data_IF_840477982406
#
_entry.id   IF_840477982406
#
_cell.length_a   1.000
_cell.length_b   1.000
_cell.length_c   1.000
_cell.angle_alpha   90.00
_cell.angle_beta   90.00
_cell.angle_gamma   90.00
#
_symmetry.space_group_name_H-M   'P 1'
#
loop_
_entity.id
_entity.type
_entity.pdbx_description
1 polymer ?
#
# COMPACT_ATOMS: atom_id res chain seq x y z
N UNK A 1 3.62 -8.25 20.16
CA UNK A 1 3.62 -6.71 19.24
C UNK A 1 2.09 -6.87 19.69
N UNK A 2 1.10 -6.29 20.53
CA UNK A 2 -0.24 -5.76 20.47
C UNK A 2 -0.56 -5.83 19.06
N UNK A 3 -1.99 -6.24 18.17
CA UNK A 3 -2.50 -5.87 17.22
C UNK A 3 -3.39 -4.60 17.55
N UNK A 4 -3.42 -3.75 16.90
CA UNK A 4 -4.51 -2.89 16.32
C UNK A 4 -5.86 -3.40 16.16
N UNK A 5 -6.61 -3.15 16.85
CA UNK A 5 -8.08 -3.75 16.94
C UNK A 5 -8.77 -2.86 16.14
N UNK A 6 -9.11 -3.11 14.63
CA UNK A 6 -10.17 -1.71 14.01
C UNK A 6 -11.19 -1.99 14.21
N UNK A 7 -11.49 -0.70 14.97
CA UNK A 7 -13.41 -1.43 14.85
C UNK A 7 -14.14 0.37 13.86
N UNK A 8 -15.49 0.34 13.83
CA UNK A 8 -16.24 1.61 13.04
C UNK A 8 -15.98 3.05 13.53
N UNK A 9 -15.74 2.55 14.99
CA UNK A 9 -15.43 3.77 16.34
C UNK A 9 -13.69 4.21 15.95
N UNK A 10 -12.61 3.54 15.75
CA UNK A 10 -11.64 3.79 15.90
C UNK A 10 -11.32 4.27 14.58
N UNK A 11 -12.17 3.78 13.14
CA UNK A 11 -11.99 4.38 11.89
C UNK A 11 -12.47 6.16 11.85
N UNK A 12 -13.94 6.24 12.53
CA UNK A 12 -14.47 7.82 12.66
C UNK A 12 -13.63 8.77 13.44
N UNK A 13 -13.30 8.14 14.67
CA UNK A 13 -12.51 9.10 15.39
C UNK A 13 -11.26 9.49 14.35
N UNK A 14 -10.48 8.68 13.89
CA UNK A 14 -9.64 9.56 12.58
C UNK A 14 -10.19 10.86 12.01
N UNK A 15 -9.09 11.74 11.84
CA UNK A 15 -9.39 12.71 11.40
C UNK A 15 -9.81 12.47 9.79
N UNK A 16 -9.24 11.60 8.75
CA UNK A 16 -9.82 11.25 7.68
C UNK A 16 -10.58 10.18 8.20
N UNK A 17 -10.76 9.02 8.45
CA UNK A 17 -11.27 8.24 8.45
C UNK A 17 -13.22 8.82 8.57
N UNK A 18 -13.29 9.56 9.39
CA UNK A 18 -14.72 10.49 9.56
C UNK A 18 -14.96 10.56 8.04
N UNK A 19 -14.11 11.28 6.96
CA UNK A 19 -14.64 11.54 5.74
C UNK A 19 -15.08 10.60 5.15
N UNK A 20 -15.00 9.15 5.14
CA UNK A 20 -15.77 8.42 4.78
C UNK A 20 -16.30 7.16 5.85
N UNK A 21 -17.12 8.47 6.22
CA UNK A 21 -18.55 8.18 6.91
C UNK A 21 -19.54 7.49 5.88
N UNK A 22 -19.73 7.64 4.99
CA UNK A 22 -20.68 7.30 3.52
C UNK A 22 -20.25 5.89 3.43
N UNK A 23 -19.12 5.50 3.61
CA UNK A 23 -18.79 4.18 3.40
C UNK A 23 -18.95 3.14 4.56
N UNK A 24 -19.17 3.60 5.93
CA UNK A 24 -18.79 3.25 6.81
C UNK A 24 -20.05 2.72 7.39
N UNK A 25 -21.41 3.60 6.98
CA UNK A 25 -22.82 3.78 7.23
C UNK A 25 -23.26 3.18 5.95
N UNK A 26 -23.14 2.64 5.24
CA UNK A 26 -23.54 1.93 4.04
C UNK A 26 -23.46 0.60 4.35
N UNK A 27 -24.82 -0.46 4.57
CA UNK A 27 -24.80 -1.37 4.67
C UNK A 27 -24.52 -2.62 3.73
N UNK A 28 -24.72 -2.06 2.58
CA UNK A 28 -24.08 -2.67 1.39
C UNK A 28 -22.56 -2.86 1.08
N UNK A 29 -21.70 -1.91 1.73
CA UNK A 29 -20.06 -1.65 1.89
C UNK A 29 -19.65 -3.03 2.55
N UNK A 30 -18.38 -3.81 2.10
CA UNK A 30 -17.84 -5.15 3.19
C UNK A 30 -17.21 -4.14 3.84
N UNK A 31 -17.60 -2.99 4.36
CA UNK A 31 -16.22 -2.04 5.42
C UNK A 31 -15.85 -2.92 6.28
N UNK A 32 -16.82 -3.63 7.34
CA UNK A 32 -16.72 -4.66 8.59
C UNK A 32 -15.46 -6.19 8.06
N UNK A 33 -16.29 -6.28 6.71
CA UNK A 33 -15.02 -7.13 6.72
C UNK A 33 -13.38 -6.54 6.48
N UNK A 34 -13.37 -5.55 5.52
CA UNK A 34 -12.35 -4.82 5.55
C UNK A 34 -11.49 -4.48 7.54
N UNK A 35 -12.64 -3.91 8.28
CA UNK A 35 -12.25 -3.89 9.55
C UNK A 35 -11.13 -5.32 10.46
N UNK A 36 -12.26 -5.88 9.77
CA UNK A 36 -11.94 -7.55 10.31
C UNK A 36 -11.01 -8.06 10.00
N UNK A 37 -10.73 -7.96 8.57
CA UNK A 37 -9.28 -8.49 7.63
C UNK A 37 -7.97 -7.60 8.47
N UNK A 38 -8.06 -6.15 8.69
CA UNK A 38 -7.00 -5.31 8.75
C UNK A 38 -6.68 -5.89 10.56
N UNK A 39 -7.46 -6.08 11.27
CA UNK A 39 -7.71 -6.73 12.47
C UNK A 39 -6.23 -7.46 13.13
N UNK A 40 -6.23 -8.52 12.22
CA UNK A 40 -4.95 -9.28 12.45
C UNK A 40 -3.91 -9.32 13.09
N UNK A 41 -3.28 -10.34 13.80
CA UNK A 41 -1.80 -9.79 13.99
C UNK A 41 -0.81 -9.85 13.08
N UNK A 42 -1.26 -11.55 12.49
CA UNK A 42 -0.24 -11.95 11.61
C UNK A 42 -0.40 -10.91 10.13
N UNK A 43 -1.37 -10.42 9.88
CA UNK A 43 -1.86 -10.10 8.64
C UNK A 43 -0.67 -7.95 8.72
N UNK A 44 -1.18 -7.73 10.24
CA UNK A 44 -0.21 -6.73 10.44
C UNK A 44 1.67 -6.90 10.19
N UNK A 45 2.04 -8.30 11.01
CA UNK A 45 3.63 -8.50 11.15
C UNK A 45 3.87 -8.50 9.44
N UNK A 46 2.88 -9.01 8.61
CA UNK A 46 3.03 -9.13 7.03
C UNK A 46 2.91 -7.59 6.80
N UNK A 47 2.56 -7.00 6.97
CA UNK A 47 2.30 -5.54 6.48
C UNK A 47 3.75 -4.78 6.52
N UNK A 48 4.11 -4.71 8.12
CA UNK A 48 5.46 -4.59 8.51
C UNK A 48 6.93 -4.86 7.91
N UNK A 49 6.68 -6.29 7.67
CA UNK A 49 7.57 -7.45 6.76
C UNK A 49 7.73 -7.10 5.01
N UNK A 50 6.87 -6.47 4.66
CA UNK A 50 6.58 -5.94 3.34
C UNK A 50 7.51 -4.55 2.88
N UNK A 51 7.47 -3.62 4.41
CA UNK A 51 8.36 -2.35 3.81
C UNK A 51 10.13 -2.69 4.25
N UNK A 52 9.57 -3.85 5.67
CA UNK A 52 11.54 -4.07 6.13
C UNK A 52 11.76 -4.98 4.88
N UNK A 53 11.86 -5.82 4.28
CA UNK A 53 12.13 -7.21 3.74
C UNK A 53 11.85 -6.74 2.27
N UNK A 54 10.68 -6.38 1.68
CA UNK A 54 10.54 -6.14 0.14
C UNK A 54 10.54 -5.03 -0.54
N UNK A 55 10.95 -3.96 0.50
CA UNK A 55 10.87 -1.97 0.33
C UNK A 55 9.79 -1.94 -0.52
N UNK A 56 8.32 -2.62 -0.21
CA UNK A 56 6.98 -2.17 -0.88
C UNK A 56 6.31 -2.36 0.48
N UNK A 57 5.03 -1.35 -0.29
CA UNK A 57 4.17 -0.75 0.24
C UNK A 57 3.14 -1.71 1.30
N UNK A 58 2.75 -1.49 2.54
CA UNK A 58 2.63 -1.95 3.55
C UNK A 58 1.12 -3.39 2.96
N UNK A 59 0.63 -2.61 2.37
CA UNK A 59 -0.76 -3.21 1.83
C UNK A 59 -0.21 -4.68 0.74
N UNK A 60 0.99 -4.72 -0.17
CA UNK A 60 1.48 -5.83 -0.46
C UNK A 60 1.72 -6.42 0.10
N UNK A 61 1.96 -6.77 1.54
CA UNK A 61 1.93 -7.82 2.11
C UNK A 61 0.87 -8.93 2.14
N UNK A 62 -0.52 -7.91 2.35
CA UNK A 62 -1.98 -8.46 2.39
C UNK A 62 -2.59 -8.79 1.33
N UNK A 63 -2.54 -7.97 -0.01
CA UNK A 63 -3.44 -7.52 -0.42
C UNK A 63 -4.01 -8.61 -1.35
N UNK A 64 -3.30 -9.92 -1.40
CA UNK A 64 -3.48 -11.32 -2.46
C UNK A 64 -4.98 -11.79 -1.43
N UNK A 65 -4.94 -11.44 0.02
CA UNK A 65 -5.93 -12.20 0.77
C UNK A 65 -7.05 -11.35 0.94
N UNK A 66 -6.64 -9.84 0.72
CA UNK A 66 -7.36 -9.10 1.26
C UNK A 66 -8.96 -9.31 -0.25
N UNK A 67 -8.01 -9.66 -1.78
CA UNK A 67 -9.00 -9.60 -2.80
C UNK A 67 -9.79 -11.07 -2.92
N UNK A 68 -8.92 -12.36 -1.99
CA UNK A 68 -9.62 -13.31 -1.98
C UNK A 68 -10.89 -13.74 -1.19
N UNK A 69 -11.08 -12.20 -0.51
CA UNK A 69 -12.49 -12.22 0.33
C UNK A 69 -13.67 -12.14 -0.47
N UNK A 70 -14.25 -13.23 -0.47
CA UNK A 70 -15.49 -12.74 -2.32
C UNK A 70 -16.04 -12.17 -1.56
N UNK A 71 -16.74 -11.18 -0.50
CA UNK A 71 -17.52 -9.98 -0.36
C UNK A 71 -16.92 -9.26 -0.73
N UNK A 72 -15.37 -8.52 -1.07
CA UNK A 72 -14.70 -7.86 -1.33
C UNK A 72 -14.30 -7.35 -2.49
N UNK A 73 -14.01 -8.96 -3.18
CA UNK A 73 -13.32 -9.18 -4.65
C UNK A 73 -14.81 -8.66 -5.50
N UNK A 74 -15.91 -9.47 -4.99
CA UNK A 74 -17.14 -9.15 -5.62
C UNK A 74 -17.82 -7.08 -5.62
N UNK A 75 -17.41 -7.00 -4.43
CA UNK A 75 -18.34 -5.37 -4.52
C UNK A 75 -16.66 -4.41 -5.44
N UNK A 76 -15.51 -4.86 -5.53
CA UNK A 76 -14.22 -4.11 -6.32
C UNK A 76 -14.99 -4.82 -7.62
N UNK A 77 -15.22 -5.46 -7.96
CA UNK A 77 -15.69 -6.19 -9.36
C UNK A 77 -16.93 -5.64 -10.12
N UNK A 78 -17.46 -4.96 -9.36
CA UNK A 78 -18.93 -4.28 -9.43
C UNK A 78 -18.54 -2.63 -10.22
N UNK A 79 -19.62 -2.56 -11.50
CA UNK A 79 -20.02 -1.19 -12.45
C UNK A 79 -19.37 0.09 -11.54
N UNK A 80 -19.89 -0.18 -10.36
CA UNK A 80 -19.93 1.16 -9.59
C UNK A 80 -18.52 1.84 -9.33
N UNK A 81 -17.92 2.10 -9.86
CA UNK A 81 -17.03 2.83 -10.14
C UNK A 81 -16.45 3.84 -8.88
N UNK A 82 -17.66 4.57 -8.75
CA UNK A 82 -17.56 5.53 -7.73
C UNK A 82 -17.23 5.03 -6.13
N UNK A 83 -18.31 3.96 -6.13
CA UNK A 83 -18.25 3.16 -4.41
C UNK A 83 -17.26 2.13 -4.05
N UNK A 84 -16.96 1.29 -5.55
CA UNK A 84 -15.54 0.80 -5.49
C UNK A 84 -14.21 1.68 -4.76
N UNK A 85 -13.91 2.87 -5.86
CA UNK A 85 -13.00 3.72 -5.16
C UNK A 85 -12.80 4.43 -4.04
N UNK A 86 -13.85 4.52 -3.54
CA UNK A 86 -14.32 4.99 -2.31
C UNK A 86 -13.78 4.06 -1.18
N UNK A 87 -14.21 2.79 -1.36
CA UNK A 87 -13.93 2.11 -0.26
C UNK A 87 -12.03 1.64 -0.23
N UNK A 88 -11.69 1.51 -1.99
CA UNK A 88 -9.94 1.14 -2.09
C UNK A 88 -9.56 2.38 -1.26
N UNK A 89 -10.09 3.62 -1.08
CA UNK A 89 -9.45 5.05 -0.76
C UNK A 89 -9.61 4.70 0.91
N UNK A 90 -11.07 4.32 1.65
CA UNK A 90 -11.20 3.72 3.01
C UNK A 90 -10.15 2.79 3.38
N UNK A 91 -9.73 1.80 2.49
CA UNK A 91 -8.72 0.88 2.73
C UNK A 91 -7.25 1.60 3.08
N UNK A 92 -7.05 2.31 2.40
CA UNK A 92 -6.04 2.84 2.26
C UNK A 92 -5.64 3.71 3.56
N UNK A 93 -6.63 4.72 4.29
CA UNK A 93 -7.40 4.72 5.76
C UNK A 93 -6.72 3.66 6.43
N UNK A 94 -7.27 2.82 6.37
CA UNK A 94 -7.07 1.70 7.69
C UNK A 94 -5.74 1.51 7.60
N UNK A 95 -5.50 1.42 6.77
CA UNK A 95 -3.72 1.07 6.62
C UNK A 95 -2.79 1.91 7.13
N UNK A 96 -3.40 2.96 6.89
CA UNK A 96 -2.16 3.84 7.57
C UNK A 96 -2.80 4.40 8.96
N UNK A 97 -3.89 4.25 9.42
CA UNK A 97 -3.94 4.06 10.97
C UNK A 97 -3.34 2.86 11.55
N UNK A 98 -3.30 1.60 11.20
CA UNK A 98 -2.85 0.58 11.41
C UNK A 98 -1.46 0.73 11.59
N UNK A 99 -0.55 1.15 10.45
CA UNK A 99 0.95 1.45 10.23
C UNK A 99 1.63 2.52 10.81
N UNK A 100 0.57 3.25 11.58
CA UNK A 100 0.91 4.75 12.99
C UNK A 100 0.36 4.31 13.91
N UNK A 101 -0.59 3.43 14.21
CA UNK A 101 -0.65 3.09 15.94
C UNK A 101 0.38 1.78 16.30
N UNK A 102 1.11 1.25 14.94
CA UNK A 102 2.55 0.24 15.30
C UNK A 102 3.61 0.80 15.08
N UNK A 103 3.82 2.57 14.92
CA UNK A 103 5.05 3.49 15.64
C UNK A 103 5.88 3.18 13.59
N UNK A 104 4.64 3.74 12.63
CA UNK A 104 5.17 3.57 11.64
C UNK A 104 4.52 5.50 10.97
N UNK A 105 5.92 5.84 9.92
CA UNK A 105 5.46 7.48 9.79
C UNK A 105 5.18 7.16 8.55
N UNK A 106 4.15 7.95 7.48
CA UNK A 106 4.14 8.23 6.14
C UNK A 106 5.63 8.95 5.73
N UNK A 107 5.46 7.95 4.60
CA UNK A 107 7.28 9.03 3.86
C UNK A 107 6.91 9.85 3.07
N UNK A 108 5.42 10.04 2.51
CA UNK A 108 4.66 10.74 1.42
C UNK A 108 4.84 10.08 -0.11
N UNK A 109 5.47 9.02 -0.48
CA UNK A 109 5.91 8.27 -1.52
C UNK A 109 4.63 7.33 -1.49
N UNK A 110 4.53 7.00 -2.76
CA UNK A 110 3.40 5.74 -3.30
C UNK A 110 4.42 4.71 -3.78
N UNK A 111 4.02 3.20 -3.31
CA UNK A 111 4.85 1.96 -4.01
C UNK A 111 4.01 1.42 -4.70
N UNK A 112 4.68 0.54 -5.97
CA UNK A 112 3.36 0.30 -7.44
C UNK A 112 2.88 -1.44 -6.70
N UNK A 113 1.46 -1.73 -6.51
CA UNK A 113 1.76 -3.08 -5.59
C UNK A 113 1.40 -4.25 -7.34
N UNK A 114 1.46 -3.96 -8.58
CA UNK A 114 1.39 -4.59 -9.53
C UNK A 114 1.56 -3.68 -11.12
N UNK A 115 1.29 -4.05 -12.15
CA UNK A 115 1.38 -2.89 -13.51
C UNK A 115 -0.08 -2.58 -13.59
N UNK A 116 -0.13 -1.10 -14.31
CA UNK A 116 -1.23 -0.96 -14.45
C UNK A 116 -2.07 -1.22 -15.66
N UNK A 117 -2.91 -1.29 -15.79
CA UNK A 117 -4.04 -1.84 -16.94
C UNK A 117 -3.75 -0.54 -18.10
N UNK A 118 -3.48 -1.28 -19.40
CA UNK A 118 -3.35 -0.44 -20.64
C UNK A 118 -4.74 0.13 -20.56
N UNK A 119 -4.67 1.61 -21.30
CA UNK A 119 -5.95 2.51 -21.35
C UNK A 119 -6.27 2.01 -22.40
N UNK A 120 -7.51 1.36 -22.53
CA UNK A 120 -8.83 0.14 -23.80
C UNK A 120 -9.35 1.79 -23.51
N UNK A 121 -9.86 2.51 -25.19
CA UNK A 121 -11.14 3.08 -25.89
C UNK A 121 -12.44 2.56 -25.13
N UNK A 122 -12.45 1.50 -24.92
CA UNK A 122 -13.75 1.04 -23.99
C UNK A 122 -13.42 0.96 -22.61
N UNK A 123 -14.48 1.25 -22.10
CA UNK A 123 -15.10 1.24 -20.48
C UNK A 123 -14.21 0.11 -19.98
N UNK A 124 -12.85 -0.02 -19.57
CA UNK A 124 -12.15 -0.90 -19.21
C UNK A 124 -12.02 -0.61 -17.59
N UNK A 125 -12.60 -1.59 -16.96
CA UNK A 125 -12.11 -1.38 -15.30
C UNK A 125 -10.89 -1.01 -14.55
N UNK A 126 -10.92 -0.06 -14.05
CA UNK A 126 -9.35 0.59 -13.59
C UNK A 126 -8.53 -0.62 -12.59
N UNK A 127 -7.97 -1.15 -13.12
CA UNK A 127 -7.60 -2.36 -12.06
C UNK A 127 -5.94 -2.37 -12.55
N UNK A 128 -5.16 -3.53 -12.11
CA UNK A 128 -3.71 -3.75 -12.26
C UNK A 128 -4.21 -4.60 -13.38
N UNK A 129 -3.21 -4.89 -14.36
CA UNK A 129 -3.05 -6.47 -15.33
C UNK A 129 -1.32 -7.03 -14.58
N UNK A 130 -1.40 -8.14 -14.00
CA UNK A 130 -0.45 -8.37 -13.48
C UNK A 130 0.48 -7.67 -12.46
N UNK A 131 0.99 -8.73 -11.28
CA UNK A 131 1.22 -8.43 -10.51
C UNK A 131 1.00 -8.96 -8.85
N UNK A 132 0.56 -8.18 -7.67
CA UNK A 132 0.53 -8.74 -6.23
C UNK A 132 -0.99 -8.07 -6.16
N UNK A 133 -1.44 -7.34 -6.29
CA UNK A 133 -3.08 -6.86 -6.36
C UNK A 133 -4.08 -6.83 -7.72
N UNK A 134 -4.94 -6.97 -8.05
CA UNK A 134 -5.64 -6.42 -9.15
C UNK A 134 -6.21 -5.21 -8.81
N UNK A 135 -7.21 -5.04 -7.86
CA UNK A 135 -7.82 -4.17 -7.96
C UNK A 135 -7.03 -2.78 -7.27
N UNK A 136 -5.70 -3.38 -6.80
CA UNK A 136 -5.27 -1.72 -6.38
C UNK A 136 -3.73 -1.17 -7.27
N UNK A 137 -3.85 -0.07 -7.29
CA UNK A 137 -2.48 0.28 -8.26
C UNK A 137 -1.39 0.34 -7.15
N UNK A 138 -1.50 1.05 -6.04
CA UNK A 138 -0.26 1.79 -5.27
C UNK A 138 -0.90 2.22 -3.98
N UNK A 139 0.13 1.37 -3.06
CA UNK A 139 -0.26 1.87 -1.66
C UNK A 139 1.01 3.17 -1.04
N UNK A 140 1.08 3.81 0.02
CA UNK A 140 1.43 4.26 0.62
C UNK A 140 2.79 3.79 1.20
N UNK A 141 3.89 4.95 1.52
CA UNK A 141 4.76 3.89 2.29
C UNK A 141 5.36 4.22 3.19
N UNK A 142 5.53 3.79 4.22
CA UNK A 142 6.11 3.79 5.77
C UNK A 142 7.26 3.69 6.11
N UNK A 143 7.90 4.42 7.29
CA UNK A 143 8.85 4.26 7.58
C UNK A 143 8.94 4.43 9.03
N UNK A 144 9.81 3.31 9.65
CA UNK A 144 9.79 3.29 11.27
C UNK A 144 10.09 4.70 11.75
N UNK A 145 9.17 5.10 13.28
CA UNK A 145 9.90 6.22 13.93
C UNK A 145 10.80 5.98 14.57
N UNK A 146 11.60 4.79 15.06
CA UNK A 146 12.84 4.55 15.46
C UNK A 146 13.70 4.59 14.54
N UNK A 147 13.54 4.70 13.28
CA UNK A 147 14.48 4.52 12.00
C UNK A 147 14.47 3.04 11.53
N UNK A 148 14.86 3.17 10.06
CA UNK A 148 14.93 1.80 9.61
C UNK A 148 16.22 1.15 9.80
N UNK A 149 15.56 -0.65 10.17
CA UNK A 149 16.98 -1.18 10.34
C UNK A 149 18.24 -1.55 9.28
N UNK A 150 17.58 -1.33 7.81
CA UNK A 150 17.91 -1.75 6.42
C UNK A 150 17.80 -0.38 5.55
N UNK A 151 19.09 -0.06 4.61
CA UNK A 151 19.00 0.49 3.88
C UNK A 151 17.66 -0.13 2.30
N UNK A 152 16.75 1.04 2.03
CA UNK A 152 15.84 0.89 0.71
C UNK A 152 16.69 0.29 -0.67
N UNK A 153 15.73 -0.54 -0.96
CA UNK A 153 17.08 -0.86 -2.23
C UNK A 153 16.81 0.18 -3.61
N UNK A 154 16.68 0.90 -3.33
CA UNK A 154 16.05 2.29 -4.16
C UNK A 154 17.16 3.31 -4.05
N UNK A 155 18.02 3.49 -2.07
CA UNK A 155 18.65 3.92 -2.09
C UNK A 155 20.41 3.13 -2.49
N UNK A 156 20.23 1.73 -2.50
CA UNK A 156 21.43 0.95 -2.70
C UNK A 156 21.20 0.96 -4.55
N UNK A 157 20.41 1.15 -5.04
CA UNK A 157 20.08 1.59 -6.75
C UNK A 157 20.80 3.04 -6.74
N UNK A 158 20.60 3.94 -5.80
CA UNK A 158 21.78 5.01 -6.19
C UNK A 158 22.86 4.97 -5.70
N UNK A 159 23.27 4.33 -4.72
CA UNK A 159 24.87 4.28 -4.30
C UNK A 159 25.77 3.93 -5.36
N UNK A 160 25.05 2.72 -5.75
CA UNK A 160 25.47 1.90 -7.28
C UNK A 160 25.66 2.53 -8.42
N UNK A 161 24.58 3.21 -8.52
CA UNK A 161 24.78 4.47 -9.94
C UNK A 161 25.81 5.69 -9.91
N UNK A 162 25.70 6.19 -8.86
CA UNK A 162 26.94 6.89 -8.55
C UNK A 162 28.62 6.64 -8.93
N UNK A 163 28.46 5.15 -7.69
CA UNK A 163 30.09 5.04 -7.90
C UNK A 163 29.94 4.41 -9.48
N UNK A 164 29.39 3.79 -10.35
CA UNK A 164 29.45 3.96 -11.22
C UNK A 164 29.62 4.90 -12.34
N UNK A 165 29.33 5.76 -11.81
CA UNK A 165 29.63 7.01 -12.69
C UNK A 165 30.98 8.00 -12.23
N UNK A 166 31.49 8.06 -10.78
CA UNK A 166 32.66 7.97 -10.65
C UNK A 166 33.68 7.19 -11.19
N UNK A 167 33.83 5.67 -11.11
CA UNK A 167 34.50 4.95 -12.29
C UNK A 167 34.52 5.36 -13.22
N UNK A 168 33.50 5.79 -14.04
CA UNK A 168 33.57 6.43 -15.50
C UNK A 168 34.25 7.51 -15.80
N UNK A 169 33.82 8.62 -14.69
CA UNK A 169 34.89 9.60 -14.80
C UNK A 169 36.48 9.47 -14.43
N UNK A 170 36.80 8.78 -13.28
CA UNK A 170 37.80 8.34 -13.10
C UNK A 170 38.80 7.56 -14.37
N UNK A 171 38.01 6.51 -15.34
CA UNK A 171 38.42 6.05 -16.29
C UNK A 171 38.65 7.15 -17.70
N UNK A 172 38.21 8.21 -17.75
CA UNK A 172 38.18 8.59 -18.72
C UNK A 172 39.74 10.22 -18.74
N UNK A 173 39.36 10.59 -16.88
CA UNK A 173 40.90 11.37 -17.02
C UNK A 173 42.11 10.86 -16.75
N UNK A 174 41.89 9.53 -16.87
CA UNK A 174 43.19 8.18 -16.94
C UNK A 174 43.80 8.25 -18.32
N UNK A 175 42.99 8.63 -19.11
CA UNK A 175 42.98 8.08 -20.28
C UNK A 175 43.15 9.57 -21.79
N UNK A 176 43.22 10.57 -21.25
CA UNK A 176 43.85 12.19 -21.55
C UNK A 176 44.80 12.13 -21.35
N UNK A 177 45.88 11.81 -20.07
CA UNK A 177 46.87 12.07 -20.02
C UNK A 177 48.07 10.80 -20.51
#
# INVERSE_FOLDING_TARGET
MKNVVMTREVFLEDRQGKTFADVVNDPDQPFDAVLEFFSSADRQRRMEEAEIHHDRSPLAGVVRELEAIPIIDQFLSEIHTRRSNRLRQAIGVVVRIVMQRRGWRKTGRKGSLGVRAAKTEKRSAHHNTGGLAFWFIRGERYELEGGMPYQSVRERCKAFETETQSDATTKLSDAIN
#
